data_IF_957792256538
#
_entry.id   IF_957792256538
#
_cell.length_a   1.000
_cell.length_b   1.000
_cell.length_c   1.000
_cell.angle_alpha   90.00
_cell.angle_beta   90.00
_cell.angle_gamma   90.00
#
_symmetry.space_group_name_H-M   'P 1'
#
loop_
_entity.id
_entity.type
_entity.pdbx_description
1 polymer ?
#
# COMPACT_ATOMS: atom_id res chain seq x y z
N UNK A 1 55.17 31.39 51.88
CA UNK A 1 56.34 31.04 50.80
C UNK A 1 55.87 29.79 50.61
N UNK A 2 54.56 29.70 49.87
CA UNK A 2 54.22 29.94 48.50
C UNK A 2 55.86 29.58 47.64
N UNK A 3 55.52 28.68 46.83
CA UNK A 3 55.51 27.95 45.93
C UNK A 3 54.62 27.66 44.38
N UNK A 4 54.45 28.65 43.85
CA UNK A 4 54.08 28.49 42.57
C UNK A 4 53.96 27.00 41.74
N UNK A 5 53.17 26.37 41.72
CA UNK A 5 52.83 25.50 40.28
C UNK A 5 51.54 25.11 40.10
N UNK A 6 50.39 25.71 40.12
CA UNK A 6 48.93 25.13 39.17
C UNK A 6 48.73 25.70 38.05
N UNK A 7 49.48 25.22 37.22
CA UNK A 7 49.55 24.83 35.98
C UNK A 7 47.58 24.71 35.45
N UNK A 8 46.91 25.49 35.65
CA UNK A 8 45.44 25.41 35.23
C UNK A 8 45.95 25.32 33.78
N UNK A 9 45.77 24.29 33.16
CA UNK A 9 45.16 23.68 31.53
C UNK A 9 44.11 24.64 31.23
N UNK A 10 43.92 24.90 30.29
CA UNK A 10 43.25 26.68 30.16
C UNK A 10 42.87 25.39 28.71
N UNK A 11 41.37 25.46 29.47
CA UNK A 11 40.01 24.97 28.07
C UNK A 11 40.51 25.79 26.91
N UNK A 12 40.67 25.65 25.53
CA UNK A 12 40.60 26.03 25.07
C UNK A 12 39.32 26.57 24.10
N UNK A 13 39.25 27.65 24.02
CA UNK A 13 37.68 28.01 23.48
C UNK A 13 37.53 28.82 22.01
N UNK A 14 36.36 28.70 21.03
CA UNK A 14 36.43 29.36 19.97
C UNK A 14 36.08 30.64 20.13
N UNK A 15 36.80 31.74 19.48
CA UNK A 15 36.34 33.23 19.63
C UNK A 15 37.14 34.14 21.13
N UNK A 16 38.01 33.15 21.82
CA UNK A 16 38.74 33.81 22.99
C UNK A 16 40.05 34.04 21.77
N UNK A 17 39.94 35.71 22.28
CA UNK A 17 41.17 36.32 21.38
C UNK A 17 42.58 36.47 22.03
N UNK A 18 42.12 36.19 23.30
CA UNK A 18 43.50 36.23 24.57
C UNK A 18 44.46 35.16 23.89
N UNK A 19 43.68 34.43 23.85
CA UNK A 19 44.57 32.54 23.74
C UNK A 19 44.69 32.47 22.34
N UNK A 20 43.86 32.73 20.80
CA UNK A 20 44.01 32.81 20.12
C UNK A 20 45.29 32.95 19.13
N UNK A 21 45.89 32.09 18.71
CA UNK A 21 47.07 32.11 17.38
C UNK A 21 46.58 32.59 15.84
N UNK A 22 45.03 32.34 15.87
CA UNK A 22 44.69 32.25 14.11
C UNK A 22 43.28 33.02 14.07
N UNK A 23 43.13 33.71 12.81
CA UNK A 23 41.61 34.19 12.89
C UNK A 23 41.47 33.24 11.43
N UNK A 24 40.33 32.63 11.50
CA UNK A 24 39.72 32.02 10.39
C UNK A 24 38.60 33.23 9.78
N UNK A 25 38.88 33.75 8.89
CA UNK A 25 37.77 34.69 8.19
C UNK A 25 36.87 34.01 7.47
N UNK A 26 35.58 33.96 7.47
CA UNK A 26 34.37 33.27 6.96
C UNK A 26 33.81 34.73 5.51
N UNK A 27 33.74 34.36 4.36
CA UNK A 27 33.67 35.23 3.35
C UNK A 27 32.26 35.00 2.27
N UNK A 28 31.00 35.69 2.64
CA UNK A 28 30.32 35.26 1.54
C UNK A 28 30.36 35.99 0.08
N UNK A 29 30.17 36.16 -0.85
CA UNK A 29 29.81 36.79 -2.44
C UNK A 29 28.72 37.69 -2.02
N UNK A 30 28.09 37.30 -1.20
CA UNK A 30 27.07 38.66 -0.39
C UNK A 30 27.67 39.66 0.14
N UNK A 31 28.66 40.17 0.93
CA UNK A 31 29.39 40.75 1.72
C UNK A 31 29.52 40.39 2.77
N UNK A 32 28.49 39.14 3.47
CA UNK A 32 29.16 38.86 4.79
C UNK A 32 30.39 38.55 5.35
N UNK A 33 30.61 38.79 6.25
CA UNK A 33 32.46 39.06 6.95
C UNK A 33 32.49 38.04 8.18
N UNK A 34 32.78 37.41 8.84
CA UNK A 34 32.67 36.86 10.30
C UNK A 34 34.01 36.83 10.85
N UNK A 35 34.53 36.84 11.67
CA UNK A 35 35.82 36.92 11.99
C UNK A 35 36.42 35.89 13.36
N UNK A 36 36.53 34.84 13.23
CA UNK A 36 36.46 33.60 14.57
C UNK A 36 38.21 33.37 15.14
N UNK A 37 38.13 33.93 16.16
CA UNK A 37 39.37 33.64 16.93
C UNK A 37 39.46 32.15 17.30
N UNK A 38 40.67 31.31 16.77
CA UNK A 38 40.79 30.11 16.77
C UNK A 38 42.38 29.11 17.33
N UNK A 39 42.70 28.61 17.63
CA UNK A 39 43.97 27.85 17.73
C UNK A 39 44.18 26.91 16.70
N UNK A 40 45.67 27.25 16.45
CA UNK A 40 46.43 26.86 14.86
C UNK A 40 46.48 25.09 15.39
N UNK A 41 47.06 24.38 16.68
CA UNK A 41 46.84 22.98 17.05
C UNK A 41 45.60 22.29 16.95
N UNK A 42 44.72 23.06 17.45
CA UNK A 42 43.07 22.25 17.15
C UNK A 42 42.61 22.05 15.43
N UNK A 43 42.49 23.31 14.91
CA UNK A 43 42.37 23.42 13.52
C UNK A 43 42.90 22.19 12.68
N UNK A 44 45.02 22.62 12.79
CA UNK A 44 45.67 21.26 12.18
C UNK A 44 45.54 19.92 12.44
N UNK A 45 44.84 19.77 13.51
CA UNK A 45 44.33 18.20 14.15
C UNK A 45 43.47 17.62 13.39
N UNK A 46 42.28 18.65 13.49
CA UNK A 46 41.14 18.18 13.08
C UNK A 46 40.72 18.19 11.54
N UNK A 47 41.24 19.27 10.75
CA UNK A 47 41.62 19.30 9.59
C UNK A 47 42.38 19.36 8.54
N UNK A 48 42.73 18.73 7.62
CA UNK A 48 43.73 18.90 6.66
C UNK A 48 43.38 20.17 5.70
N UNK A 49 42.27 21.11 5.44
CA UNK A 49 42.29 21.75 4.77
C UNK A 49 43.16 22.75 5.96
N UNK A 50 42.99 23.29 7.41
CA UNK A 50 43.92 24.04 7.40
C UNK A 50 44.86 23.92 8.22
N UNK A 51 45.11 22.38 8.06
CA UNK A 51 46.54 22.36 7.87
C UNK A 51 47.86 22.63 6.74
N UNK A 52 47.32 22.39 5.67
CA UNK A 52 47.73 22.54 4.88
C UNK A 52 47.72 24.05 4.59
N UNK A 53 46.90 25.04 4.54
CA UNK A 53 46.52 26.96 4.64
C UNK A 53 47.83 27.02 5.76
N UNK A 54 47.74 26.76 6.92
CA UNK A 54 48.59 26.70 8.41
C UNK A 54 50.24 26.55 7.69
N UNK A 55 50.43 25.59 6.85
CA UNK A 55 51.84 25.45 6.69
C UNK A 55 52.63 26.03 6.24
N UNK A 56 54.45 25.85 6.41
CA UNK A 56 54.78 27.03 6.15
C UNK A 56 55.36 27.38 4.26
N UNK A 57 54.53 26.49 3.80
CA UNK A 57 54.50 26.66 2.19
C UNK A 57 53.38 26.98 1.77
N UNK A 58 52.58 28.05 2.84
CA UNK A 58 51.41 28.85 2.21
C UNK A 58 51.05 30.07 2.62
N UNK A 59 51.32 30.91 1.70
CA UNK A 59 51.16 32.42 2.26
C UNK A 59 50.44 32.70 2.77
N UNK A 60 50.51 32.74 4.18
CA UNK A 60 49.81 33.48 4.94
C UNK A 60 49.74 35.01 5.09
N UNK A 61 48.57 35.15 5.22
CA UNK A 61 48.58 36.85 5.36
C UNK A 61 48.57 37.06 7.30
N UNK A 62 49.44 37.75 7.56
CA UNK A 62 49.50 38.40 8.73
C UNK A 62 48.85 39.08 8.90
N UNK A 63 47.87 39.22 9.65
CA UNK A 63 46.53 40.91 10.14
C UNK A 63 46.94 41.40 11.58
N UNK A 64 46.59 42.41 12.13
CA UNK A 64 46.92 42.60 13.25
C UNK A 64 47.14 42.03 14.50
N UNK A 65 48.73 42.58 15.20
CA UNK A 65 48.60 41.51 16.40
C UNK A 65 49.45 40.69 15.51
N UNK A 66 50.17 40.16 14.42
CA UNK A 66 51.11 39.30 14.30
C UNK A 66 50.40 37.94 14.07
N UNK A 67 49.08 37.73 13.87
CA UNK A 67 48.04 36.29 13.51
C UNK A 67 47.90 36.31 12.52
N UNK A 68 48.16 35.07 11.90
CA UNK A 68 47.72 34.46 10.53
C UNK A 68 46.46 34.64 10.70
N UNK A 69 46.14 34.97 9.51
CA UNK A 69 44.64 34.78 8.81
C UNK A 69 44.40 33.58 7.80
N UNK A 70 43.15 32.61 8.37
CA UNK A 70 43.10 31.95 6.86
C UNK A 70 41.79 32.41 6.87
N UNK A 71 41.65 32.85 4.95
CA UNK A 71 40.13 33.67 4.32
C UNK A 71 39.68 32.35 3.76
N UNK A 72 38.24 31.57 4.40
CA UNK A 72 38.09 30.35 3.82
C UNK A 72 36.30 31.23 3.26
N UNK A 73 36.05 31.27 1.90
CA UNK A 73 34.85 31.59 1.16
C UNK A 73 33.63 30.52 0.81
N UNK A 74 32.51 31.08 1.37
CA UNK A 74 31.24 30.06 1.83
C UNK A 74 30.60 30.53 0.73
N UNK A 75 28.89 29.69 0.61
CA UNK A 75 27.75 30.35 0.29
C UNK A 75 27.11 30.97 1.56
N UNK A 76 26.32 32.18 1.14
CA UNK A 76 25.31 32.81 2.34
C UNK A 76 24.54 31.44 3.18
N UNK A 77 24.04 30.56 2.28
CA UNK A 77 23.20 29.45 2.70
C UNK A 77 23.92 28.16 3.80
N UNK A 78 25.33 28.21 3.39
CA UNK A 78 25.90 27.13 4.03
C UNK A 78 26.76 27.81 5.19
N UNK A 79 26.60 29.32 5.50
CA UNK A 79 27.86 30.01 6.27
C UNK A 79 27.33 29.26 8.04
N UNK A 80 26.51 29.46 8.37
CA UNK A 80 25.82 28.97 9.69
C UNK A 80 26.45 27.53 9.76
N UNK A 81 26.32 26.48 8.88
CA UNK A 81 27.27 25.65 9.08
C UNK A 81 28.97 25.92 9.00
N UNK A 82 29.60 26.38 8.52
CA UNK A 82 30.72 26.36 8.71
C UNK A 82 30.87 27.21 9.96
N UNK A 83 30.04 28.03 10.33
CA UNK A 83 30.35 28.62 12.07
C UNK A 83 30.14 27.36 13.09
N UNK A 84 29.31 26.50 12.76
CA UNK A 84 28.88 25.16 13.35
C UNK A 84 30.06 24.02 13.89
N UNK A 85 30.19 24.33 12.33
CA UNK A 85 31.77 22.84 12.45
C UNK A 85 32.86 23.62 12.98
N UNK A 86 33.52 24.91 13.17
CA UNK A 86 34.33 25.27 13.62
C UNK A 86 34.21 25.25 15.40
N UNK A 87 32.87 25.46 15.56
CA UNK A 87 32.21 25.10 16.89
C UNK A 87 32.67 23.78 17.41
N UNK A 88 32.27 22.69 16.13
CA UNK A 88 32.62 21.51 16.48
C UNK A 88 34.29 20.97 17.17
N UNK A 89 35.19 21.60 16.28
CA UNK A 89 36.30 21.05 16.23
C UNK A 89 37.10 21.28 17.56
N UNK A 90 36.35 21.76 18.19
CA UNK A 90 36.71 22.34 19.51
C UNK A 90 35.76 21.51 21.05
N UNK A 91 34.89 20.84 20.67
CA UNK A 91 33.92 20.27 21.29
C UNK A 91 34.24 18.75 21.42
N UNK A 92 34.79 18.11 20.31
CA UNK A 92 34.85 16.45 19.95
C UNK A 92 35.70 16.08 20.68
N UNK A 93 36.54 16.65 21.65
CA UNK A 93 37.16 16.11 22.66
C UNK A 93 36.33 16.11 24.24
N UNK A 94 35.64 16.63 24.64
CA UNK A 94 34.93 16.66 26.36
C UNK A 94 33.64 16.94 26.50
N UNK A 95 32.71 17.01 25.36
CA UNK A 95 31.36 17.05 25.82
C UNK A 95 30.00 16.03 25.44
N UNK A 96 28.89 15.82 26.11
CA UNK A 96 27.83 14.68 25.19
C UNK A 96 27.33 15.18 24.15
N UNK A 97 27.20 15.00 23.04
CA UNK A 97 27.19 15.67 21.77
C UNK A 97 25.08 15.64 21.63
N UNK A 98 24.79 15.74 22.96
CA UNK A 98 23.03 15.75 22.55
C UNK A 98 22.33 17.52 22.06
N UNK A 99 23.45 18.44 22.25
CA UNK A 99 22.65 19.40 22.07
C UNK A 99 22.97 20.39 20.91
N UNK A 100 24.25 19.74 20.00
CA UNK A 100 24.68 20.16 18.68
C UNK A 100 24.09 19.09 17.52
N UNK A 101 23.48 17.85 17.73
CA UNK A 101 22.61 17.00 16.92
C UNK A 101 21.48 16.84 16.90
N UNK A 102 20.76 18.08 16.67
CA UNK A 102 19.08 18.01 16.94
C UNK A 102 18.53 18.08 15.28
N UNK A 103 19.10 17.86 14.63
CA UNK A 103 18.12 17.95 13.12
C UNK A 103 19.03 17.63 11.75
N UNK A 104 18.28 16.70 10.90
CA UNK A 104 19.22 15.69 10.52
C UNK A 104 19.78 16.79 8.95
N UNK A 105 18.76 18.01 8.67
CA UNK A 105 19.22 19.05 7.69
C UNK A 105 20.70 19.72 8.40
N UNK A 106 20.76 20.22 9.53
CA UNK A 106 21.89 20.97 9.83
C UNK A 106 23.08 19.59 9.95
N UNK A 107 22.98 18.20 10.37
CA UNK A 107 23.62 17.59 10.38
C UNK A 107 24.52 17.40 9.11
N UNK A 108 23.48 17.20 7.94
CA UNK A 108 23.31 17.14 5.97
C UNK A 108 24.25 18.40 5.95
N UNK A 109 24.46 18.95 6.29
CA UNK A 109 24.79 20.58 6.19
C UNK A 109 26.72 20.62 7.15
N UNK A 110 26.43 20.89 7.78
CA UNK A 110 27.50 20.24 8.63
C UNK A 110 28.86 19.23 7.90
N UNK A 111 27.83 17.92 7.66
CA UNK A 111 28.97 17.15 6.83
C UNK A 111 29.41 17.32 5.26
N UNK A 112 28.40 18.24 4.51
CA UNK A 112 28.86 18.64 3.39
C UNK A 112 30.38 19.56 3.50
N UNK A 113 29.97 20.72 4.94
CA UNK A 113 31.03 21.47 5.41
C UNK A 113 32.17 20.62 5.21
N UNK A 114 32.42 19.61 6.21
CA UNK A 114 33.11 18.76 6.89
C UNK A 114 33.99 18.31 5.75
N UNK A 115 33.12 17.39 4.66
CA UNK A 115 33.45 17.19 3.52
C UNK A 115 34.34 17.97 2.56
N UNK A 116 34.26 19.71 2.14
CA UNK A 116 35.03 20.74 1.85
C UNK A 116 36.37 20.83 2.40
N UNK A 117 36.45 20.91 4.17
CA UNK A 117 37.37 21.22 5.19
C UNK A 117 38.24 19.97 5.57
N UNK A 118 37.97 18.66 4.64
CA UNK A 118 38.50 17.73 5.13
C UNK A 118 38.55 17.44 6.68
N UNK A 119 37.65 17.35 7.33
CA UNK A 119 37.41 17.22 8.28
C UNK A 119 37.11 15.73 9.18
N UNK A 120 38.04 14.53 8.87
CA UNK A 120 37.16 13.14 9.39
C UNK A 120 37.09 13.08 10.52
N UNK A 121 37.07 13.64 11.27
CA UNK A 121 36.77 13.10 12.90
C UNK A 121 35.35 13.57 12.79
N UNK A 122 34.92 14.40 12.26
CA UNK A 122 33.43 15.33 12.20
C UNK A 122 32.37 14.78 11.02
N UNK A 123 33.44 14.04 9.95
CA UNK A 123 32.63 13.53 8.95
C UNK A 123 32.21 11.80 9.51
N UNK A 124 33.04 11.44 10.35
CA UNK A 124 32.45 10.20 10.72
C UNK A 124 31.43 10.14 11.85
N UNK A 125 31.29 11.48 12.59
CA UNK A 125 30.44 11.64 13.63
C UNK A 125 29.15 11.85 12.75
N UNK A 126 28.89 12.67 11.69
CA UNK A 126 28.18 12.89 10.83
C UNK A 126 27.28 11.76 10.47
N UNK A 127 28.21 10.89 10.00
CA UNK A 127 27.75 9.43 9.27
C UNK A 127 26.90 8.89 10.04
N UNK A 128 27.49 8.72 11.42
CA UNK A 128 27.36 7.81 12.64
C UNK A 128 25.60 8.38 12.76
N UNK A 129 25.58 9.82 13.06
CA UNK A 129 24.78 9.98 13.75
C UNK A 129 23.39 9.97 12.27
N UNK A 130 23.63 10.14 11.03
CA UNK A 130 22.67 9.88 10.11
C UNK A 130 22.03 8.42 9.89
N UNK A 131 22.95 7.98 10.05
CA UNK A 131 23.00 6.73 9.75
C UNK A 131 21.73 5.32 11.19
N UNK A 132 21.95 6.77 12.39
CA UNK A 132 20.83 6.22 13.56
C UNK A 132 19.74 7.14 13.78
N UNK A 133 19.20 8.07 12.87
CA UNK A 133 18.25 8.80 13.25
C UNK A 133 17.54 8.10 11.67
N UNK A 134 16.16 8.01 11.93
CA UNK A 134 14.91 8.26 11.37
C UNK A 134 15.14 9.40 10.38
N UNK A 135 14.49 9.51 9.15
CA UNK A 135 14.57 10.86 7.96
C UNK A 135 13.02 10.97 7.40
N UNK A 136 12.76 12.35 7.12
CA UNK A 136 11.60 12.29 6.45
C UNK A 136 11.87 12.43 5.06
N UNK A 137 10.92 12.56 3.96
CA UNK A 137 10.93 11.96 2.62
C UNK A 137 11.42 13.56 2.02
N UNK A 138 11.73 14.27 2.22
CA UNK A 138 12.25 15.66 2.13
C UNK A 138 13.94 15.67 2.75
N UNK A 139 14.22 15.07 3.74
CA UNK A 139 15.36 14.73 4.13
C UNK A 139 16.49 13.63 3.40
N UNK A 140 15.21 12.73 2.85
CA UNK A 140 16.08 11.73 2.02
C UNK A 140 16.19 12.27 0.35
N UNK A 141 15.33 13.02 0.14
CA UNK A 141 16.02 13.87 -1.03
C UNK A 141 17.30 15.05 -1.17
N UNK A 142 17.27 15.30 0.45
CA UNK A 142 18.07 16.03 0.13
C UNK A 142 19.47 15.34 0.47
N UNK A 143 19.39 13.94 1.24
CA UNK A 143 20.60 12.92 1.34
C UNK A 143 21.32 12.96 -0.09
N UNK A 144 20.14 12.64 -0.79
CA UNK A 144 20.38 12.05 -2.55
C UNK A 144 20.96 13.12 -2.93
N UNK A 145 20.73 14.23 -2.92
CA UNK A 145 21.44 15.35 -3.55
C UNK A 145 22.74 15.72 -3.16
N UNK A 146 23.09 15.34 -2.09
CA UNK A 146 24.34 15.37 -1.29
C UNK A 146 25.55 14.53 -0.85
N UNK A 147 24.99 13.67 -0.73
CA UNK A 147 25.73 12.66 -0.11
C UNK A 147 26.46 11.50 -0.89
N UNK A 148 26.06 11.18 -2.68
CA UNK A 148 26.62 10.40 -3.38
C UNK A 148 27.90 10.45 -3.87
N UNK A 149 28.50 11.81 -3.49
CA UNK A 149 29.92 12.12 -4.48
C UNK A 149 30.61 12.11 -2.89
N UNK A 150 30.61 11.83 -2.23
CA UNK A 150 30.86 11.71 -0.91
C UNK A 150 32.10 10.44 -0.79
N UNK A 151 31.94 10.03 -1.35
CA UNK A 151 33.19 8.27 -1.59
C UNK A 151 32.69 7.37 -0.48
N UNK A 152 33.49 6.17 0.09
CA UNK A 152 32.84 5.39 0.98
C UNK A 152 32.78 5.71 2.45
N UNK A 153 32.89 6.77 2.76
CA UNK A 153 32.51 6.92 4.48
C UNK A 153 31.30 7.14 4.66
N UNK A 154 30.77 7.33 3.73
CA UNK A 154 29.00 7.85 3.18
C UNK A 154 28.03 6.58 3.14
N UNK A 155 28.88 4.98 2.80
CA UNK A 155 28.14 4.11 2.34
C UNK A 155 27.29 3.56 3.43
N UNK A 156 27.43 3.22 4.57
CA UNK A 156 26.22 2.98 5.62
C UNK A 156 25.29 4.10 5.17
N UNK A 157 24.80 5.08 5.23
CA UNK A 157 23.90 6.24 4.82
C UNK A 157 23.11 5.83 3.51
N UNK A 158 23.88 5.54 2.14
CA UNK A 158 23.61 5.11 1.07
C UNK A 158 22.99 3.66 0.86
N UNK A 159 23.24 2.71 2.21
CA UNK A 159 22.87 1.07 2.04
C UNK A 159 21.45 1.51 2.42
N UNK A 160 21.09 2.63 3.08
CA UNK A 160 19.20 2.52 3.03
C UNK A 160 18.50 2.98 2.45
N UNK A 161 19.52 3.53 1.30
CA UNK A 161 18.33 3.72 -0.06
C UNK A 161 18.37 3.27 -1.29
N UNK A 162 19.35 2.29 -0.59
CA UNK A 162 19.75 1.07 -2.22
C UNK A 162 17.88 0.33 -2.20
N UNK A 163 17.84 0.24 -3.46
CA UNK A 163 16.24 -0.45 -3.83
C UNK A 163 16.75 -2.17 -3.28
N UNK A 164 15.34 -2.45 -2.49
CA UNK A 164 15.81 -3.85 -2.12
C UNK A 164 15.57 -4.76 -3.09
N UNK A 165 16.11 -5.81 -2.76
CA UNK A 165 16.46 -6.89 -3.44
C UNK A 165 15.38 -7.64 -3.74
N UNK A 166 14.90 -7.87 -5.25
CA UNK A 166 13.42 -8.55 -5.36
C UNK A 166 12.80 -9.96 -5.11
N UNK A 167 14.16 -11.06 -4.24
CA UNK A 167 13.82 -11.66 -3.59
C UNK A 167 13.58 -11.42 -2.16
N UNK A 168 13.72 -10.61 -1.70
CA UNK A 168 13.25 -10.40 -0.08
C UNK A 168 11.95 -9.84 -0.34
N UNK A 169 11.67 -8.45 -1.29
CA UNK A 169 10.85 -7.83 -0.94
C UNK A 169 9.07 -9.19 -1.38
N UNK A 170 9.77 -10.34 -2.38
CA UNK A 170 9.09 -11.62 -2.45
C UNK A 170 9.14 -12.45 -0.88
N UNK A 171 9.88 -13.13 -0.23
CA UNK A 171 10.08 -13.60 1.04
C UNK A 171 8.93 -13.00 2.08
N UNK A 172 8.93 -10.92 2.19
CA UNK A 172 7.97 -10.57 2.74
C UNK A 172 6.59 -10.58 2.03
N UNK A 173 6.13 -10.17 1.34
CA UNK A 173 4.77 -11.09 0.54
C UNK A 173 4.28 -11.98 0.99
N UNK A 174 5.36 -12.89 0.61
CA UNK A 174 4.58 -14.19 1.18
C UNK A 174 4.51 -14.78 2.29
N UNK A 175 4.93 -13.90 3.64
CA UNK A 175 4.88 -13.84 4.44
C UNK A 175 3.82 -13.33 5.35
N UNK A 176 3.95 -11.89 4.51
CA UNK A 176 2.83 -11.17 4.95
C UNK A 176 1.41 -12.11 4.34
N UNK A 177 1.35 -12.98 3.19
CA UNK A 177 0.42 -13.41 2.78
C UNK A 177 -0.49 -14.43 3.56
N UNK A 178 0.50 -14.96 4.21
CA UNK A 178 0.33 -16.68 4.96
C UNK A 178 -0.10 -15.90 6.63
N UNK A 179 0.27 -14.55 6.90
CA UNK A 179 -0.57 -14.02 7.54
C UNK A 179 -1.78 -13.41 7.76
N UNK A 180 -2.20 -12.90 6.42
CA UNK A 180 -3.54 -12.22 5.82
C UNK A 180 -4.21 -13.46 5.50
N UNK A 181 -4.07 -14.80 5.95
CA UNK A 181 -4.98 -15.83 5.27
C UNK A 181 -5.43 -16.71 6.16
N UNK A 182 -4.50 -15.94 7.43
CA UNK A 182 -4.26 -16.81 9.14
C UNK A 182 -5.90 -17.26 9.15
N UNK A 183 -6.28 -18.01 10.00
CA UNK A 183 -7.56 -18.38 10.18
C UNK A 183 -7.80 -17.86 11.53
N UNK A 184 -9.54 -17.34 11.79
CA UNK A 184 -9.99 -16.08 12.41
C UNK A 184 -9.39 -16.22 14.25
N UNK A 185 -8.85 -18.06 14.38
CA UNK A 185 -9.10 -18.36 15.81
C UNK A 185 -6.95 -18.37 15.90
N UNK A 186 -6.41 -16.99 15.05
CA UNK A 186 -4.96 -17.09 15.39
C UNK A 186 -5.22 -16.14 16.36
N UNK A 187 -3.79 -16.39 17.65
CA UNK A 187 -3.94 -14.64 18.52
C UNK A 187 -3.21 -13.70 17.57
N UNK A 188 -2.98 -13.48 16.66
CA UNK A 188 -2.51 -12.23 15.35
C UNK A 188 -3.31 -11.28 15.36
N UNK A 189 -4.21 -10.87 16.12
CA UNK A 189 -5.36 -9.84 16.26
C UNK A 189 -4.42 -8.96 15.16
N UNK A 190 -3.77 -8.08 15.37
CA UNK A 190 -3.14 -6.67 15.53
C UNK A 190 -2.23 -7.04 13.94
N UNK A 191 -1.80 -7.87 13.55
CA UNK A 191 -1.06 -7.85 12.12
C UNK A 191 -1.52 -8.17 10.78
N UNK A 192 -2.50 -8.53 10.78
CA UNK A 192 -3.41 -9.54 10.14
C UNK A 192 -3.81 -8.47 9.43
N UNK A 193 -4.70 -7.29 9.79
CA UNK A 193 -5.61 -5.68 8.78
C UNK A 193 -4.20 -5.38 8.16
N UNK A 194 -2.96 -4.92 8.84
CA UNK A 194 -2.26 -4.70 8.26
C UNK A 194 -1.45 -4.86 7.63
N UNK A 195 -1.57 -6.59 7.59
CA UNK A 195 -0.65 -7.58 6.18
C UNK A 195 -1.52 -7.33 4.80
N UNK A 196 -2.29 -7.49 5.20
CA UNK A 196 -3.87 -7.22 4.31
C UNK A 196 -3.37 -5.85 3.32
N UNK A 197 -3.67 -4.48 3.95
CA UNK A 197 -3.57 -3.30 3.28
C UNK A 197 -1.93 -3.54 3.16
N UNK A 198 -1.22 -3.90 3.14
CA UNK A 198 0.47 -3.90 2.90
C UNK A 198 0.47 -4.21 1.39
N UNK A 199 -0.15 -5.57 1.75
CA UNK A 199 -0.15 -6.56 0.48
C UNK A 199 -1.10 -5.85 -0.88
N UNK A 200 -1.87 -4.89 -0.75
CA UNK A 200 -2.77 -4.70 -1.78
C UNK A 200 -1.43 -3.15 -2.15
N UNK A 201 -1.02 -2.26 -1.12
CA UNK A 201 -0.18 -1.05 -1.48
C UNK A 201 1.02 -1.62 -2.84
N UNK A 202 1.22 -2.86 -2.27
CA UNK A 202 2.63 -4.13 -3.18
C UNK A 202 2.18 -4.09 -4.47
N UNK A 203 1.43 -4.05 -4.73
CA UNK A 203 0.27 -4.45 -5.83
C UNK A 203 -0.47 -3.40 -6.33
N UNK A 204 -0.55 -1.95 -5.78
CA UNK A 204 -1.06 -1.22 -6.61
C UNK A 204 -0.14 -0.21 -7.68
N UNK A 205 -0.35 -0.57 -8.81
CA UNK A 205 0.01 0.41 -10.05
C UNK A 205 -0.21 2.08 -9.92
N UNK A 206 0.62 3.15 -9.37
CA UNK A 206 -0.26 4.40 -9.01
C UNK A 206 0.67 5.37 -9.99
N UNK A 207 1.34 6.73 -9.36
CA UNK A 207 2.49 7.01 -9.89
C UNK A 207 3.77 6.58 -10.10
N UNK A 208 3.89 5.42 -9.14
CA UNK A 208 5.43 4.59 -9.36
C UNK A 208 4.84 2.80 -9.51
N UNK A 209 5.66 2.38 -10.22
CA UNK A 209 5.97 0.62 -10.62
C UNK A 209 5.55 0.09 -9.09
N UNK A 210 4.97 -0.92 -9.37
CA UNK A 210 4.71 -1.93 -8.17
C UNK A 210 5.72 -2.39 -7.61
N UNK A 211 5.48 -2.36 -6.06
CA UNK A 211 6.75 -3.33 -5.62
C UNK A 211 7.15 -4.60 -5.89
N UNK A 212 5.86 -5.55 -6.31
CA UNK A 212 5.99 -6.40 -6.49
C UNK A 212 5.44 -7.09 -7.73
N UNK A 213 6.16 -7.69 -9.30
CA UNK A 213 5.30 -8.29 -10.19
C UNK A 213 5.26 -9.44 -10.39
N UNK A 214 4.02 -10.03 -10.46
CA UNK A 214 3.55 -10.85 -10.33
C UNK A 214 4.28 -11.72 -11.36
N UNK A 215 4.78 -13.43 -10.49
CA UNK A 215 5.45 -14.41 -11.49
C UNK A 215 4.29 -15.80 -11.29
N UNK A 216 4.85 -16.53 -11.83
CA UNK A 216 4.11 -17.55 -11.53
C UNK A 216 4.03 -18.41 -10.07
N UNK A 217 5.46 -18.31 -9.18
CA UNK A 217 5.43 -18.99 -8.44
C UNK A 217 4.63 -17.65 -6.88
N UNK A 218 4.50 -17.22 -7.55
CA UNK A 218 3.85 -15.91 -6.25
C UNK A 218 2.40 -16.52 -6.76
N UNK A 219 1.76 -16.68 -7.80
CA UNK A 219 0.47 -17.18 -8.26
C UNK A 219 -0.04 -18.36 -7.33
N UNK A 220 1.08 -19.26 -7.84
CA UNK A 220 0.99 -20.80 -7.01
C UNK A 220 0.69 -20.62 -5.82
N UNK A 221 1.29 -19.47 -4.58
CA UNK A 221 1.48 -19.57 -3.36
C UNK A 221 -0.47 -18.65 -3.17
N UNK A 222 -0.27 -18.15 -4.19
CA UNK A 222 -1.74 -17.06 -3.79
C UNK A 222 -3.04 -18.60 -3.76
N UNK A 223 -2.74 -19.30 -5.23
CA UNK A 223 -3.56 -20.19 -5.19
C UNK A 223 -3.92 -20.97 -4.11
N UNK A 224 -2.92 -21.31 -3.18
CA UNK A 224 -3.03 -22.48 -1.80
C UNK A 224 -3.46 -21.70 -1.26
N UNK A 225 -2.98 -20.47 -0.77
CA UNK A 225 -4.09 -19.20 0.27
C UNK A 225 -5.25 -19.63 -0.04
N UNK A 226 -5.79 -18.92 -1.09
CA UNK A 226 -7.56 -19.53 -2.04
C UNK A 226 -7.59 -20.54 -1.29
N UNK A 227 -7.47 -21.67 -1.32
CA UNK A 227 -8.00 -23.01 -1.88
C UNK A 227 -7.88 -23.58 -0.10
N UNK A 228 -7.20 -22.92 0.85
CA UNK A 228 -7.27 -23.03 2.01
C UNK A 228 -8.40 -22.82 3.14
N UNK A 229 -8.43 -21.31 2.50
CA UNK A 229 -9.72 -20.61 2.52
C UNK A 229 -10.76 -21.09 2.34
N UNK A 230 -10.87 -21.11 1.29
CA UNK A 230 -12.45 -21.85 0.38
C UNK A 230 -12.92 -23.14 1.27
N UNK A 231 -11.58 -24.19 1.76
CA UNK A 231 -11.56 -25.02 2.39
C UNK A 231 -12.48 -24.97 4.04
N UNK A 232 -11.76 -24.08 4.55
CA UNK A 232 -12.45 -23.37 5.55
C UNK A 232 -13.84 -22.98 5.72
N UNK A 233 -14.31 -21.80 4.63
CA UNK A 233 -15.76 -21.48 4.16
C UNK A 233 -16.03 -22.94 4.03
N UNK A 234 -15.93 -23.87 3.11
CA UNK A 234 -16.51 -24.66 2.73
C UNK A 234 -17.03 -25.42 3.90
N UNK A 235 -16.38 -25.85 4.78
CA UNK A 235 -16.01 -27.18 6.37
C UNK A 235 -16.86 -25.92 7.03
N UNK A 236 -16.83 -24.73 7.20
CA UNK A 236 -17.99 -24.17 8.13
C UNK A 236 -19.69 -23.77 7.71
N UNK A 237 -19.84 -23.62 6.10
CA UNK A 237 -20.84 -24.18 5.47
C UNK A 237 -21.61 -25.57 5.82
N UNK A 238 -21.08 -26.27 6.13
CA UNK A 238 -21.30 -27.86 6.02
C UNK A 238 -21.85 -27.62 7.73
N UNK A 239 -21.00 -27.30 8.26
CA UNK A 239 -21.34 -27.32 10.06
C UNK A 239 -22.71 -26.78 10.21
N UNK A 240 -22.73 -25.52 10.11
CA UNK A 240 -23.82 -24.44 10.43
C UNK A 240 -25.13 -24.95 9.60
N UNK A 241 -25.12 -25.93 8.49
CA UNK A 241 -26.38 -26.46 7.88
C UNK A 241 -26.46 -27.93 8.40
N UNK A 242 -25.29 -28.75 9.32
CA UNK A 242 -26.05 -30.10 10.09
C UNK A 242 -26.67 -29.98 11.55
N UNK A 243 -28.24 -30.43 10.86
CA UNK A 243 -29.03 -30.27 12.04
C UNK A 243 -28.46 -30.93 13.55
N UNK A 244 -27.42 -31.65 13.53
CA UNK A 244 -26.73 -32.10 14.47
C UNK A 244 -26.20 -31.74 15.48
N UNK A 245 -25.64 -30.70 14.96
CA UNK A 245 -24.48 -29.50 15.54
C UNK A 245 -25.26 -28.34 15.80
N UNK A 246 -25.74 -28.10 16.83
CA UNK A 246 -26.69 -27.16 17.52
C UNK A 246 -26.09 -26.28 18.51
N UNK A 247 -24.98 -26.99 18.73
CA UNK A 247 -24.20 -26.21 19.83
C UNK A 247 -23.08 -25.36 19.39
N UNK A 248 -22.94 -24.06 19.66
CA UNK A 248 -21.69 -23.01 18.72
C UNK A 248 -22.29 -22.78 17.48
N UNK A 249 -23.57 -22.52 17.33
CA UNK A 249 -24.01 -22.20 15.71
C UNK A 249 -23.39 -20.63 15.70
N UNK A 250 -23.63 -19.72 16.81
CA UNK A 250 -23.10 -18.09 17.24
C UNK A 250 -22.21 -18.09 16.55
N UNK A 251 -21.13 -19.03 17.20
CA UNK A 251 -19.77 -18.86 17.33
C UNK A 251 -19.57 -18.80 15.86
N UNK A 252 -19.80 -20.09 15.23
CA UNK A 252 -19.67 -20.87 13.66
C UNK A 252 -19.83 -19.92 12.59
N UNK A 253 -21.25 -18.80 12.75
CA UNK A 253 -22.11 -17.85 12.01
C UNK A 253 -20.79 -16.36 12.11
N UNK A 254 -20.69 -16.32 13.41
CA UNK A 254 -19.55 -15.18 13.60
C UNK A 254 -17.76 -15.54 12.60
N UNK A 255 -17.42 -16.48 12.98
CA UNK A 255 -16.71 -17.26 12.33
C UNK A 255 -16.62 -17.27 10.62
N UNK A 256 -17.98 -17.94 10.61
CA UNK A 256 -18.41 -17.30 8.78
C UNK A 256 -18.22 -15.86 8.29
N UNK A 257 -18.80 -15.02 9.12
CA UNK A 257 -18.39 -13.36 8.44
C UNK A 257 -17.48 -13.07 8.33
N UNK A 258 -16.50 -13.70 9.08
CA UNK A 258 -14.78 -13.30 9.52
C UNK A 258 -14.20 -13.84 8.09
N UNK A 259 -14.66 -15.16 7.59
CA UNK A 259 -14.62 -16.03 6.46
C UNK A 259 -14.87 -15.09 5.28
N UNK A 260 -16.34 -14.67 5.07
CA UNK A 260 -16.62 -13.65 4.24
C UNK A 260 -15.53 -12.83 4.24
N UNK A 261 -15.13 -11.30 4.97
CA UNK A 261 -14.71 -10.32 4.46
C UNK A 261 -13.43 -10.98 4.23
N UNK A 262 -12.71 -12.18 4.88
CA UNK A 262 -11.54 -12.58 4.33
C UNK A 262 -11.22 -13.43 2.55
N UNK A 263 -12.57 -13.48 2.56
CA UNK A 263 -12.90 -13.58 0.94
C UNK A 263 -13.09 -12.59 -0.03
N UNK A 264 -13.80 -11.65 0.40
CA UNK A 264 -13.52 -10.32 -0.18
C UNK A 264 -12.34 -9.52 -0.32
N UNK A 265 -11.33 -9.64 0.89
CA UNK A 265 -10.44 -9.10 0.58
C UNK A 265 -9.45 -10.30 -0.87
N UNK A 266 -9.41 -11.09 -0.27
CA UNK A 266 -8.75 -12.04 -1.11
C UNK A 266 -9.38 -11.67 -2.98
N UNK A 267 -10.06 -11.13 -3.04
CA UNK A 267 -10.96 -11.49 -4.57
C UNK A 267 -9.96 -10.04 -4.73
N UNK A 268 -9.75 -9.18 -3.94
CA UNK A 268 -8.70 -7.72 -4.34
C UNK A 268 -8.05 -8.39 -4.87
N UNK A 269 -6.83 -8.84 -4.17
CA UNK A 269 -5.96 -9.75 -4.32
C UNK A 269 -5.80 -10.28 -5.64
N UNK A 270 -6.72 -11.41 -5.55
CA UNK A 270 -6.94 -12.22 -6.86
C UNK A 270 -7.24 -11.48 -8.18
N UNK A 271 -7.81 -10.15 -8.20
CA UNK A 271 -7.66 -9.47 -9.18
C UNK A 271 -6.90 -9.02 -10.12
N UNK A 272 -6.24 -7.95 -9.18
CA UNK A 272 -4.97 -7.96 -9.48
C UNK A 272 -3.44 -9.30 -10.27
N UNK A 273 -4.01 -9.87 -9.70
CA UNK A 273 -2.72 -11.08 -9.88
C UNK A 273 -3.56 -11.92 -11.29
N UNK A 274 -4.76 -11.39 -11.77
CA UNK A 274 -5.84 -12.22 -12.67
C UNK A 274 -5.95 -13.64 -12.57
N UNK A 275 -5.98 -14.17 -10.72
CA UNK A 275 -6.12 -15.22 -10.52
C UNK A 275 -7.53 -15.81 -10.40
N UNK A 276 -8.40 -15.00 -10.78
CA UNK A 276 -9.80 -15.64 -9.65
C UNK A 276 -10.88 -16.72 -9.99
N UNK A 277 -10.00 -17.58 -10.86
CA UNK A 277 -10.76 -18.89 -11.43
C UNK A 277 -10.97 -19.83 -10.67
N UNK A 278 -9.99 -20.07 -9.97
CA UNK A 278 -10.42 -21.06 -8.39
C UNK A 278 -11.37 -20.72 -7.85
N UNK A 279 -11.50 -19.23 -7.18
CA UNK A 279 -12.41 -18.48 -6.50
C UNK A 279 -13.91 -18.76 -6.53
N UNK A 280 -13.87 -18.49 -8.03
CA UNK A 280 -15.34 -18.23 -9.02
C UNK A 280 -15.88 -19.59 -9.58
N UNK A 281 -14.89 -20.62 -9.21
CA UNK A 281 -15.37 -22.41 -9.83
C UNK A 281 -16.07 -22.68 -8.27
N UNK A 282 -15.57 -22.68 -6.66
CA UNK A 282 -15.59 -23.00 -5.87
C UNK A 282 -17.42 -22.18 -5.33
N UNK A 283 -17.53 -20.72 -5.46
CA UNK A 283 -18.48 -20.28 -5.67
C UNK A 283 -19.71 -20.86 -5.70
N UNK A 284 -19.20 -20.75 -7.49
CA UNK A 284 -20.52 -21.28 -8.36
C UNK A 284 -20.82 -22.64 -7.40
N UNK A 285 -20.24 -23.96 -7.19
CA UNK A 285 -20.47 -24.96 -7.02
C UNK A 285 -20.89 -25.38 -5.50
N UNK A 286 -20.87 -24.14 -4.42
CA UNK A 286 -21.26 -23.77 -3.00
C UNK A 286 -22.69 -22.86 -3.08
N UNK A 287 -22.81 -22.15 -4.13
CA UNK A 287 -23.97 -21.32 -4.27
C UNK A 287 -25.43 -21.67 -3.52
N UNK A 288 -25.86 -23.08 -3.73
CA UNK A 288 -27.02 -23.16 -3.13
C UNK A 288 -26.72 -23.75 -1.61
N UNK A 289 -25.51 -23.96 -1.42
CA UNK A 289 -25.63 -23.82 0.31
C UNK A 289 -25.19 -22.87 1.18
N UNK A 290 -24.58 -22.14 0.72
CA UNK A 290 -24.21 -20.41 0.71
C UNK A 290 -25.85 -19.65 1.19
N UNK A 291 -26.68 -19.56 0.34
CA UNK A 291 -27.94 -18.97 0.57
C UNK A 291 -28.43 -20.14 1.41
N UNK A 292 -28.97 -21.00 1.46
CA UNK A 292 -29.38 -22.16 2.57
C UNK A 292 -28.72 -21.67 4.20
N UNK A 293 -27.21 -21.48 4.32
CA UNK A 293 -26.82 -21.04 5.60
C UNK A 293 -27.58 -19.28 6.00
N UNK A 294 -27.98 -18.59 5.17
CA UNK A 294 -29.13 -17.69 5.64
C UNK A 294 -30.12 -17.83 6.34
N UNK A 295 -30.44 -18.99 5.66
CA UNK A 295 -31.72 -19.19 6.66
C UNK A 295 -32.03 -19.99 7.93
N UNK A 296 -30.38 -20.45 8.31
CA UNK A 296 -30.32 -20.97 9.36
C UNK A 296 -29.93 -20.35 10.68
N UNK A 297 -29.43 -19.14 10.27
CA UNK A 297 -29.24 -17.66 11.15
C UNK A 297 -30.66 -16.95 12.20
N UNK A 298 -30.13 -17.18 13.54
CA UNK A 298 -31.58 -17.18 14.23
C UNK A 298 -31.46 -15.50 15.17
N UNK A 299 -30.26 -15.03 14.80
CA UNK A 299 -30.15 -13.56 14.94
C UNK A 299 -30.21 -12.59 14.35
N UNK A 300 -30.92 -11.43 14.50
CA UNK A 300 -31.19 -10.29 13.23
C UNK A 300 -29.75 -9.80 12.44
N UNK A 301 -28.84 -9.43 13.58
CA UNK A 301 -27.30 -9.19 13.15
C UNK A 301 -26.75 -9.99 12.34
N UNK A 302 -26.47 -11.51 12.52
CA UNK A 302 -25.72 -12.15 11.86
C UNK A 302 -26.60 -12.29 10.75
N UNK A 303 -27.64 -12.38 10.86
CA UNK A 303 -28.62 -12.46 9.35
C UNK A 303 -28.14 -11.05 8.47
N UNK A 304 -28.06 -10.06 8.74
CA UNK A 304 -27.51 -8.98 8.30
C UNK A 304 -26.41 -8.77 7.76
N UNK A 305 -25.39 -9.39 8.87
CA UNK A 305 -23.82 -9.22 8.85
C UNK A 305 -23.29 -10.01 7.51
N UNK A 306 -24.11 -11.51 7.74
CA UNK A 306 -23.54 -12.25 6.52
C UNK A 306 -24.14 -12.22 5.69
N UNK A 307 -25.17 -11.30 5.47
CA UNK A 307 -25.63 -10.99 3.61
C UNK A 307 -24.76 -10.31 3.11
N UNK A 308 -24.30 -9.02 3.74
CA UNK A 308 -23.64 -8.12 3.72
C UNK A 308 -22.55 -8.98 2.92
N UNK A 309 -21.81 -9.49 4.14
CA UNK A 309 -20.29 -10.55 3.14
C UNK A 309 -20.60 -11.32 2.07
N UNK A 310 -21.85 -11.91 1.94
CA UNK A 310 -21.81 -12.77 0.99
C UNK A 310 -22.48 -11.80 -0.37
N UNK A 311 -23.45 -10.74 -0.46
CA UNK A 311 -23.42 -9.70 -1.45
C UNK A 311 -21.51 -9.36 -1.87
N UNK A 312 -21.02 -8.94 -0.80
CA UNK A 312 -19.47 -8.26 -1.15
C UNK A 312 -18.51 -9.28 -1.91
N UNK A 313 -18.51 -10.46 -1.89
CA UNK A 313 -18.04 -11.70 -2.71
C UNK A 313 -18.74 -11.73 -3.71
N UNK A 314 -19.99 -12.09 -3.41
CA UNK A 314 -20.62 -12.06 -4.99
C UNK A 314 -20.48 -11.20 -5.97
N UNK A 315 -20.35 -9.76 -5.86
CA UNK A 315 -20.46 -8.84 -6.42
C UNK A 315 -19.04 -9.17 -7.01
N UNK A 316 -17.82 -9.32 -6.46
CA UNK A 316 -16.67 -9.50 -7.24
C UNK A 316 -16.60 -11.06 -7.78
N UNK A 317 -17.01 -11.72 -7.47
CA UNK A 317 -17.35 -12.80 -8.16
C UNK A 317 -18.48 -12.69 -9.81
N UNK A 318 -19.27 -11.97 -9.68
CA UNK A 318 -20.10 -11.62 -10.84
C UNK A 318 -19.59 -10.66 -12.04
N UNK A 319 -18.81 -9.47 -11.22
CA UNK A 319 -17.87 -8.88 -11.83
C UNK A 319 -16.83 -9.46 -12.90
N UNK A 320 -15.84 -10.54 -12.17
CA UNK A 320 -15.34 -11.41 -12.93
C UNK A 320 -15.93 -12.29 -14.09
N UNK A 321 -16.85 -12.58 -14.11
CA UNK A 321 -18.01 -13.13 -15.32
C UNK A 321 -18.54 -12.21 -15.80
N UNK A 322 -18.40 -10.88 -15.63
CA UNK A 322 -19.39 -9.89 -16.36
C UNK A 322 -17.98 -9.59 -17.70
N UNK A 323 -17.16 -9.18 -16.82
CA UNK A 323 -15.70 -9.01 -17.61
C UNK A 323 -15.28 -9.87 -18.26
N UNK A 324 -15.96 -11.45 -18.64
CA UNK A 324 -14.51 -12.45 -18.89
C UNK A 324 -13.38 -12.94 -18.83
N UNK A 325 -13.13 -12.15 -17.28
CA UNK A 325 -11.88 -13.07 -16.89
C UNK A 325 -11.91 -14.69 -16.47
N UNK A 326 -13.53 -14.52 -16.00
CA UNK A 326 -13.80 -16.28 -16.09
C UNK A 326 -14.78 -16.40 -16.78
N UNK A 327 -14.24 -16.96 -18.06
CA UNK A 327 -15.17 -17.57 -18.63
C UNK A 327 -15.62 -18.98 -18.18
N UNK A 328 -17.29 -19.16 -18.21
CA UNK A 328 -17.75 -20.48 -17.82
C UNK A 328 -18.91 -20.62 -18.70
N UNK A 329 -19.23 -22.34 -18.95
CA UNK A 329 -20.32 -22.39 -19.51
C UNK A 329 -21.76 -21.83 -19.72
N UNK A 330 -22.66 -21.85 -20.69
CA UNK A 330 -23.81 -21.15 -20.28
C UNK A 330 -24.68 -21.90 -19.25
N UNK A 331 -25.00 -23.28 -19.04
CA UNK A 331 -25.66 -23.61 -17.51
C UNK A 331 -25.28 -23.15 -16.47
N UNK A 332 -24.01 -22.68 -16.27
CA UNK A 332 -23.18 -22.14 -14.64
C UNK A 332 -23.50 -21.05 -14.85
N UNK A 333 -23.88 -20.28 -15.97
CA UNK A 333 -24.14 -18.40 -15.83
C UNK A 333 -25.53 -19.00 -15.73
N UNK A 334 -26.40 -19.80 -16.88
CA UNK A 334 -27.95 -19.26 -15.91
C UNK A 334 -27.72 -20.01 -14.77
N UNK A 335 -27.56 -20.76 -13.94
CA UNK A 335 -27.32 -21.09 -12.88
C UNK A 335 -27.55 -20.11 -11.30
N UNK A 336 -26.24 -19.57 -12.03
CA UNK A 336 -25.63 -18.17 -10.82
C UNK A 336 -26.74 -17.17 -10.63
N UNK A 337 -27.51 -16.83 -12.50
CA UNK A 337 -28.26 -15.89 -12.07
C UNK A 337 -29.53 -16.38 -11.70
N UNK A 338 -30.24 -17.93 -12.07
CA UNK A 338 -31.13 -18.17 -10.86
C UNK A 338 -31.37 -18.14 -9.44
N UNK A 339 -29.74 -18.39 -9.34
CA UNK A 339 -30.02 -18.96 -7.45
C UNK A 339 -29.57 -17.30 -6.93
N UNK A 340 -28.54 -16.33 -7.35
CA UNK A 340 -28.27 -14.91 -6.76
C UNK A 340 -29.32 -13.94 -6.75
N UNK A 341 -30.01 -13.98 -8.27
CA UNK A 341 -31.13 -12.89 -8.86
C UNK A 341 -31.79 -12.41 -7.56
N UNK A 342 -32.47 -13.67 -6.86
CA UNK A 342 -33.53 -13.40 -6.11
C UNK A 342 -32.86 -13.25 -4.46
N UNK A 343 -31.52 -13.71 -4.25
CA UNK A 343 -31.08 -13.40 -2.33
C UNK A 343 -31.18 -12.03 -3.01
N UNK A 344 -30.03 -11.60 -4.02
CA UNK A 344 -29.84 -10.22 -4.23
C UNK A 344 -31.35 -9.36 -4.21
N UNK A 345 -32.19 -9.24 -4.17
CA UNK A 345 -33.47 -8.76 -4.56
C UNK A 345 -33.82 -8.60 -2.68
N UNK A 346 -34.32 -10.24 -2.30
CA UNK A 346 -34.41 -9.93 -0.95
C UNK A 346 -33.54 -9.26 0.17
N UNK A 347 -32.15 -9.52 0.28
CA UNK A 347 -31.03 -8.71 0.66
C UNK A 347 -31.26 -7.18 0.45
N UNK A 348 -31.10 -6.45 -0.48
CA UNK A 348 -31.59 -5.10 -0.72
C UNK A 348 -32.61 -4.58 -0.16
N UNK A 349 -33.84 -5.20 -0.16
CA UNK A 349 -34.96 -4.69 0.03
C UNK A 349 -34.75 -4.87 1.60
N UNK A 350 -34.35 -5.81 2.08
CA UNK A 350 -34.36 -5.93 3.85
C UNK A 350 -33.44 -4.48 3.96
N UNK A 351 -32.31 -4.63 3.43
CA UNK A 351 -31.31 -3.36 4.05
C UNK A 351 -32.00 -1.78 3.74
N UNK A 352 -32.52 -1.59 2.55
CA UNK A 352 -33.38 -0.53 1.95
C UNK A 352 -34.99 -0.69 3.57
N UNK A 353 -35.03 -1.09 3.94
CA UNK A 353 -35.77 -1.05 4.44
C UNK A 353 -35.67 -0.84 6.12
N UNK A 354 -34.09 -1.45 6.25
CA UNK A 354 -33.75 -1.08 8.06
C UNK A 354 -33.13 0.38 7.96
N UNK A 355 -32.60 0.70 6.97
CA UNK A 355 -32.27 2.11 6.22
C UNK A 355 -33.35 3.25 6.79
N UNK A 356 -34.01 2.91 6.05
CA UNK A 356 -35.60 3.69 6.64
C UNK A 356 -35.94 3.65 7.94
N UNK A 357 -36.22 2.75 8.38
CA UNK A 357 -36.35 2.72 10.31
C UNK A 357 -35.52 3.72 10.87
N UNK A 358 -34.46 4.68 10.16
CA UNK A 358 -33.67 5.82 11.52
C UNK A 358 -32.57 4.87 11.81
N UNK A 359 -32.17 3.40 12.06
CA UNK A 359 -31.04 2.96 12.20
C UNK A 359 -30.06 3.76 11.11
N UNK A 360 -29.09 4.69 11.86
CA UNK A 360 -27.92 4.80 11.39
C UNK A 360 -26.69 4.28 11.88
N UNK A 361 -26.55 3.11 11.69
CA UNK A 361 -25.61 2.29 11.99
C UNK A 361 -24.85 2.31 10.43
N UNK A 362 -23.67 2.53 11.19
CA UNK A 362 -22.44 2.59 9.71
C UNK A 362 -22.62 0.82 9.46
N UNK A 363 -22.74 0.11 10.21
CA UNK A 363 -22.49 -1.82 9.32
C UNK A 363 -23.51 -1.79 8.44
N UNK A 364 -24.77 -1.30 8.30
CA UNK A 364 -25.51 -1.48 7.60
C UNK A 364 -25.30 -0.78 5.99
N UNK A 365 -23.92 -0.29 5.98
CA UNK A 365 -24.01 0.79 4.93
C UNK A 365 -22.84 -0.32 3.77
N UNK A 366 -24.07 -1.49 3.11
CA UNK A 366 -22.96 -1.50 1.86
C UNK A 366 -22.88 -0.50 0.76
N UNK A 367 -21.50 -0.54 0.07
CA UNK A 367 -20.91 0.57 -0.64
C UNK A 367 -22.06 0.92 -2.16
N UNK A 368 -22.44 1.78 -2.39
CA UNK A 368 -24.08 2.12 -3.27
C UNK A 368 -23.07 1.54 -4.98
N UNK A 369 -21.44 1.49 -4.93
CA UNK A 369 -21.20 1.30 -5.87
C UNK A 369 -20.92 -0.12 -6.04
N UNK A 370 -21.18 -1.38 -5.01
CA UNK A 370 -21.51 -2.39 -5.19
C UNK A 370 -23.07 -2.97 -5.60
N UNK A 371 -23.96 -2.58 -5.38
CA UNK A 371 -25.23 -2.41 -5.82
C UNK A 371 -24.90 -2.25 -7.10
N UNK A 372 -24.78 -1.44 -7.75
CA UNK A 372 -24.46 -0.73 -9.33
C UNK A 372 -23.62 -2.02 -9.77
N UNK A 373 -22.64 -2.13 -9.64
CA UNK A 373 -21.65 -3.59 -9.92
C UNK A 373 -22.48 -4.83 -10.06
N UNK A 374 -23.15 -5.04 -9.04
CA UNK A 374 -23.99 -6.43 -9.10
C UNK A 374 -25.27 -6.26 -10.14
N UNK A 375 -25.98 -5.30 -10.26
CA UNK A 375 -27.16 -5.01 -11.60
C UNK A 375 -26.39 -4.87 -12.68
N UNK A 376 -25.48 -4.48 -13.12
CA UNK A 376 -24.65 -4.25 -14.03
C UNK A 376 -24.11 -5.42 -14.62
N UNK A 377 -23.49 -6.55 -13.75
CA UNK A 377 -23.11 -8.10 -13.76
C UNK A 377 -24.18 -8.85 -14.11
N UNK A 378 -25.56 -8.56 -13.41
CA UNK A 378 -26.72 -9.26 -14.05
C UNK A 378 -27.34 -9.25 -15.56
N UNK A 379 -27.13 -7.67 -15.55
CA UNK A 379 -27.53 -7.45 -17.29
C UNK A 379 -26.29 -7.99 -18.10
N UNK A 380 -25.87 -7.62 -17.87
CA UNK A 380 -24.17 -8.44 -18.44
C UNK A 380 -24.36 -9.83 -18.92
N UNK A 381 -24.94 -10.80 -18.12
CA UNK A 381 -24.41 -12.07 -17.79
C UNK A 381 -25.71 -12.34 -18.29
N UNK A 382 -26.86 -12.18 -18.28
CA UNK A 382 -28.27 -12.35 -18.84
C UNK A 382 -27.95 -11.99 -20.59
N UNK A 383 -27.54 -10.55 -21.02
CA UNK A 383 -27.58 -10.15 -22.40
C UNK A 383 -26.71 -11.59 -23.09
N UNK A 384 -25.51 -12.16 -22.34
CA UNK A 384 -24.66 -13.16 -22.51
C UNK A 384 -25.55 -14.40 -22.77
N UNK A 385 -26.82 -15.02 -22.14
CA UNK A 385 -27.67 -16.24 -22.37
C UNK A 385 -28.17 -16.48 -23.50
N UNK A 386 -28.69 -17.72 -23.85
CA UNK A 386 -29.49 -17.66 -25.24
C UNK A 386 -30.63 -17.03 -24.58
N UNK A 387 -31.22 -16.44 -26.21
CA UNK A 387 -32.53 -16.02 -26.10
C UNK A 387 -33.87 -16.40 -25.65
N UNK A 388 -33.58 -17.57 -25.34
CA UNK A 388 -35.37 -18.52 -24.70
C UNK A 388 -34.94 -18.33 -23.16
N UNK A 389 -33.83 -18.38 -22.24
CA UNK A 389 -33.18 -18.12 -20.83
C UNK A 389 -33.51 -16.72 -20.77
N UNK A 390 -33.20 -15.77 -21.76
CA UNK A 390 -33.14 -14.31 -21.38
C UNK A 390 -34.67 -14.33 -21.17
N UNK A 391 -35.49 -14.64 -21.78
CA UNK A 391 -37.24 -14.07 -21.98
C UNK A 391 -37.44 -14.51 -20.50
N UNK A 392 -37.20 -15.95 -20.40
CA UNK A 392 -37.74 -17.06 -18.95
C UNK A 392 -37.27 -15.78 -17.56
N UNK A 393 -35.87 -15.62 -17.97
CA UNK A 393 -35.70 -14.51 -16.55
C UNK A 393 -36.41 -13.07 -16.60
N UNK A 394 -36.34 -12.57 -17.65
CA UNK A 394 -36.86 -10.89 -18.08
C UNK A 394 -38.35 -11.14 -17.66
N UNK A 395 -39.12 -12.65 -18.41
CA UNK A 395 -40.83 -12.46 -17.79
C UNK A 395 -40.99 -12.72 -16.57
N UNK A 396 -39.91 -13.40 -15.58
CA UNK A 396 -40.23 -13.41 -13.67
C UNK A 396 -40.01 -12.06 -13.89
N UNK A 397 -39.15 -11.65 -14.35
CA UNK A 397 -38.44 -10.11 -13.54
C UNK A 397 -40.06 -8.94 -14.03
N UNK A 398 -40.29 -9.30 -15.12
CA UNK A 398 -41.88 -8.30 -15.12
C UNK A 398 -43.22 -8.49 -14.39
N UNK A 399 -42.81 -9.94 -14.14
CA UNK A 399 -44.24 -10.17 -13.25
C UNK A 399 -44.45 -9.74 -12.17
N UNK A 400 -42.95 -9.11 -11.22
CA UNK A 400 -42.29 -9.10 -9.66
C UNK A 400 -42.64 -7.65 -9.91
N UNK A 401 -42.67 -6.45 -10.96
CA UNK A 401 -42.44 -5.08 -10.76
C UNK A 401 -43.29 -4.51 -9.83
N UNK A 402 -44.65 -4.70 -9.53
CA UNK A 402 -44.92 -3.97 -8.36
C UNK A 402 -44.06 -4.33 -6.82
N UNK A 403 -43.54 -5.20 -6.91
CA UNK A 403 -42.91 -5.34 -5.41
C UNK A 403 -41.59 -5.08 -5.73
N UNK A 404 -41.06 -5.05 -6.83
CA UNK A 404 -39.32 -5.06 -7.23
C UNK A 404 -38.96 -3.98 -7.78
N UNK A 405 -38.09 -3.41 -6.95
CA UNK A 405 -37.50 -2.04 -7.40
C UNK A 405 -35.72 -2.50 -8.32
N UNK A 406 -35.10 -3.70 -7.69
CA UNK A 406 -33.72 -3.77 -8.22
C UNK A 406 -33.34 -5.54 -8.06
N UNK A 407 -32.55 -6.22 -8.85
CA UNK A 407 -31.70 -4.94 -9.90
C UNK A 407 -33.16 -4.87 -10.95
N UNK A 408 -32.68 -3.64 -11.56
CA UNK A 408 -33.30 -2.66 -12.92
C UNK A 408 -32.61 -3.76 -14.00
N UNK A 409 -33.52 -3.90 -14.65
CA UNK A 409 -33.38 -4.94 -15.99
C UNK A 409 -33.61 -4.64 -17.13
N UNK A 410 -33.92 -3.75 -17.13
CA UNK A 410 -34.32 -2.97 -17.99
C UNK A 410 -33.73 -2.70 -19.44
N UNK A 411 -32.33 -2.91 -19.58
CA UNK A 411 -31.42 -2.50 -20.76
C UNK A 411 -31.86 -3.85 -20.92
N UNK A 412 -30.90 -5.02 -20.53
CA UNK A 412 -31.57 -6.04 -21.03
C UNK A 412 -32.61 -6.46 -21.43
N UNK A 413 -33.83 -6.19 -21.22
CA UNK A 413 -35.14 -6.18 -21.69
C UNK A 413 -35.22 -5.61 -23.04
N UNK A 414 -34.81 -4.20 -22.77
CA UNK A 414 -34.91 -3.51 -24.58
C UNK A 414 -33.80 -3.83 -25.27
N UNK A 415 -32.85 -4.73 -24.71
CA UNK A 415 -31.49 -5.37 -25.57
C UNK A 415 -32.23 -6.32 -26.24
N UNK A 416 -32.93 -7.65 -25.33
CA UNK A 416 -33.36 -8.35 -25.45
C UNK A 416 -34.75 -8.37 -27.05
N UNK A 417 -35.25 -6.96 -26.69
CA UNK A 417 -36.25 -6.57 -27.54
C UNK A 417 -35.97 -6.72 -28.76
N UNK A 418 -34.66 -5.90 -28.82
CA UNK A 418 -34.25 -5.17 -29.99
C UNK A 418 -33.81 -6.60 -31.05
N UNK A 419 -32.67 -7.13 -29.90
CA UNK A 419 -32.28 -8.42 -30.84
C UNK A 419 -33.12 -9.93 -31.44
N UNK A 420 -34.31 -10.01 -30.32
CA UNK A 420 -35.70 -10.62 -31.14
C UNK A 420 -36.25 -9.89 -32.34
N UNK A 421 -36.65 -8.90 -32.61
CA UNK A 421 -36.93 -8.15 -33.75
C UNK A 421 -35.92 -8.26 -35.06
N UNK A 422 -34.82 -8.01 -34.59
CA UNK A 422 -33.97 -7.96 -35.42
C UNK A 422 -33.22 -9.45 -36.45
N UNK A 423 -33.10 -10.11 -35.27
CA UNK A 423 -33.12 -11.98 -35.45
C UNK A 423 -34.45 -12.03 -36.59
N UNK A 424 -35.60 -11.89 -36.15
CA UNK A 424 -36.81 -11.90 -37.34
C UNK A 424 -36.64 -11.51 -38.42
N UNK A 425 -36.07 -10.77 -38.94
CA UNK A 425 -35.77 -9.83 -40.26
C UNK A 425 -34.21 -10.46 -40.85
N UNK A 426 -33.50 -11.06 -39.82
CA UNK A 426 -32.46 -11.60 -40.37
C UNK A 426 -32.51 -13.03 -40.84
N UNK A 427 -33.07 -13.88 -40.03
CA UNK A 427 -34.01 -15.05 -40.34
C UNK A 427 -34.90 -15.58 -41.96
N UNK A 428 -35.57 -14.46 -42.05
CA UNK A 428 -36.35 -13.97 -42.96
C UNK A 428 -35.43 -13.91 -44.33
N UNK A 429 -34.46 -13.25 -44.43
CA UNK A 429 -33.56 -12.72 -45.37
C UNK A 429 -32.88 -14.30 -45.73
N UNK A 430 -32.46 -14.72 -44.70
CA UNK A 430 -31.72 -15.99 -45.12
C UNK A 430 -32.56 -17.53 -45.84
N UNK A 431 -33.96 -17.47 -45.18
CA UNK A 431 -34.64 -18.18 -46.12
C UNK A 431 -35.42 -17.77 -47.35
N UNK A 432 -35.27 -16.72 -48.09
CA UNK A 432 -35.74 -16.00 -49.29
C UNK A 432 -34.31 -16.08 -50.42
N UNK A 433 -33.15 -17.09 -50.04
CA UNK A 433 -32.30 -17.44 -50.76
C UNK A 433 -32.68 -18.59 -51.64
N UNK A 434 -32.86 -18.40 -52.93
CA UNK A 434 -33.17 -19.66 -53.83
C UNK A 434 -32.36 -20.28 -54.42
N UNK A 435 -31.43 -21.34 -52.99
CA UNK A 435 -30.49 -21.90 -53.36
C UNK A 435 -30.11 -23.30 -52.02
N UNK A 436 -30.47 -23.70 -51.25
CA UNK A 436 -30.49 -24.20 -50.53
C UNK A 436 -31.83 -25.13 -49.95
N UNK A 437 -32.27 -26.15 -50.58
CA UNK A 437 -33.26 -26.81 -49.61
C UNK A 437 -32.36 -27.49 -48.63
N UNK A 438 -33.46 -28.12 -47.54
CA UNK A 438 -33.71 -29.15 -47.12
C UNK A 438 -32.94 -29.11 -45.61
N UNK A 439 -33.06 -28.53 -44.56
CA UNK A 439 -33.57 -29.52 -43.48
C UNK A 439 -34.43 -28.94 -42.14
N UNK A 440 -35.65 -28.81 -41.88
CA UNK A 440 -36.69 -28.52 -40.88
C UNK A 440 -36.10 -28.77 -39.72
N UNK A 441 -35.43 -27.81 -38.97
CA UNK A 441 -35.88 -28.04 -37.36
C UNK A 441 -37.26 -27.48 -36.62
N UNK A 442 -37.91 -28.13 -36.52
CA UNK A 442 -39.19 -27.99 -35.73
C UNK A 442 -38.43 -27.92 -34.23
N UNK A 443 -39.17 -26.77 -33.66
CA UNK A 443 -38.97 -26.60 -32.13
C UNK A 443 -40.33 -27.10 -31.61
N UNK A 444 -39.92 -28.41 -30.73
CA UNK A 444 -40.90 -29.04 -29.93
C UNK A 444 -41.40 -27.99 -29.06
N UNK A 445 -42.47 -28.27 -28.58
CA UNK A 445 -43.43 -27.47 -27.56
C UNK A 445 -43.33 -28.01 -26.51
#
# INVERSE_FOLDING_TARGET
MDDSSNKAGSCCQVGDRSTSDVVVRLRTKDGRDEWLYCHSHILTEQSKYFADRLSEKWPTCQILDSRNCVEVFCLESTFDYHVNLLRLLYVITDIPTDDLWNDVRTVLGILRVAFDLECKNIISACVNYLEAVPWEEDEEEEILKVIPHMGSEVEPILARLQPVNSSLIRQIFLSALRVATLSPFSNINDLKPSAQEQLEYMLVEDDDAPLLMADAEIKLEVNECVKSLLKTFNSLIEIVLDPVHSDGKERNMQVLVFCLTDLAWMCRILKRLETMKELVSNWIDASNKIVKVVEQASVASEIIDTRVGIIEVLAKVLEAIKHGSVILPTSKRLHMVKVWLPFVRTTKSLIDSLANNGADDPKLKIDSDVWELLESAFVSIILALPSGEQAEIITEWLQNQHVIRYPDLTEAFEVWCYRSKVAKRRLSLVGDNPGTTGTSFQPSA
#
